data_IF_142078033716
#
_entry.id   IF_142078033716
#
_cell.length_a   1.000
_cell.length_b   1.000
_cell.length_c   1.000
_cell.angle_alpha   90.00
_cell.angle_beta   90.00
_cell.angle_gamma   90.00
#
_symmetry.space_group_name_H-M   'P 1'
#
loop_
_entity.id
_entity.type
_entity.pdbx_description
1 polymer ?
#
# COMPACT_ATOMS: atom_id res chain seq x y z
N UNK A 1 11.00 -18.93 -8.71
CA UNK A 1 10.16 -17.60 -8.49
C UNK A 1 8.69 -17.89 -8.88
N UNK A 2 7.63 -17.42 -8.46
CA UNK A 2 6.19 -18.01 -8.37
C UNK A 2 5.70 -16.94 -9.70
N UNK A 3 4.83 -17.43 -10.71
CA UNK A 3 4.51 -16.63 -11.46
C UNK A 3 3.70 -15.45 -11.11
N UNK A 4 3.06 -15.22 -10.41
CA UNK A 4 2.22 -14.36 -9.67
C UNK A 4 2.88 -13.67 -9.39
N UNK A 5 3.95 -13.68 -8.64
CA UNK A 5 4.86 -12.68 -7.76
C UNK A 5 5.60 -11.90 -9.47
N UNK A 6 6.33 -12.40 -10.37
CA UNK A 6 6.83 -11.85 -11.35
C UNK A 6 5.59 -10.67 -12.26
N UNK A 7 4.53 -11.60 -12.37
CA UNK A 7 3.14 -10.42 -12.83
C UNK A 7 3.20 -9.30 -11.85
N UNK A 8 2.76 -9.33 -10.79
CA UNK A 8 2.62 -8.22 -10.00
C UNK A 8 3.59 -7.38 -9.83
N UNK A 9 4.89 -8.23 -9.50
CA UNK A 9 6.36 -7.45 -10.21
C UNK A 9 6.18 -5.98 -11.22
N UNK A 10 5.85 -7.09 -12.15
CA UNK A 10 5.79 -6.48 -13.31
C UNK A 10 4.78 -5.46 -13.78
N UNK A 11 3.69 -5.84 -12.88
CA UNK A 11 2.40 -4.39 -13.22
C UNK A 11 2.55 -3.48 -11.86
N UNK A 12 3.32 -3.59 -10.83
CA UNK A 12 4.05 -2.66 -9.92
C UNK A 12 4.94 -1.66 -10.58
N UNK A 13 5.91 -2.36 -11.47
CA UNK A 13 6.71 -1.46 -12.04
C UNK A 13 6.45 -0.74 -12.97
N UNK A 14 5.53 -1.47 -13.93
CA UNK A 14 4.75 -0.30 -14.82
C UNK A 14 3.93 0.57 -14.22
N UNK A 15 2.87 0.39 -13.18
CA UNK A 15 2.36 1.15 -12.50
C UNK A 15 3.20 2.69 -11.80
N UNK A 16 4.23 1.80 -11.81
CA UNK A 16 5.77 3.03 -11.02
C UNK A 16 6.24 4.06 -11.69
N UNK A 17 6.36 3.31 -13.09
CA UNK A 17 7.49 4.06 -13.99
C UNK A 17 6.66 5.29 -14.51
N UNK A 18 5.34 5.40 -14.28
CA UNK A 18 4.36 6.49 -14.93
C UNK A 18 4.39 7.66 -14.14
N UNK A 19 4.84 7.52 -12.33
CA UNK A 19 4.87 8.32 -11.55
C UNK A 19 5.78 9.51 -11.59
N UNK A 20 5.75 10.79 -11.35
CA UNK A 20 7.06 12.24 -10.98
C UNK A 20 6.14 12.85 -9.93
N UNK A 21 7.33 12.97 -9.32
CA UNK A 21 7.43 13.92 -8.16
C UNK A 21 7.80 15.45 -8.86
N UNK A 22 6.98 16.56 -8.67
CA UNK A 22 7.86 17.83 -8.72
C UNK A 22 7.82 18.22 -7.84
N UNK A 23 9.03 19.28 -7.66
CA UNK A 23 9.67 19.56 -6.55
C UNK A 23 10.26 21.08 -6.83
N UNK A 24 9.89 22.26 -5.99
CA UNK A 24 10.98 23.66 -6.10
C UNK A 24 9.71 24.29 -7.37
N UNK A 25 8.67 24.06 -7.49
CA UNK A 25 7.87 24.42 -8.85
C UNK A 25 6.77 25.55 -8.01
N UNK A 26 6.82 26.70 -7.99
CA UNK A 26 6.28 28.12 -7.22
C UNK A 26 4.80 27.74 -8.14
N UNK A 27 3.89 28.11 -6.83
CA UNK A 27 2.24 28.18 -7.41
C UNK A 27 1.70 29.53 -6.63
N UNK A 28 2.33 30.75 -6.21
CA UNK A 28 2.05 31.88 -6.06
C UNK A 28 -0.04 32.31 -6.16
N UNK A 29 -0.17 32.23 -7.14
CA UNK A 29 -1.76 32.01 -7.51
C UNK A 29 -2.49 30.96 -7.16
N UNK A 30 -2.36 30.04 -5.99
CA UNK A 30 -3.02 28.62 -5.62
C UNK A 30 -3.79 28.05 -6.85
N UNK A 31 -3.10 28.27 -7.89
CA UNK A 31 -3.77 27.62 -9.11
C UNK A 31 -4.16 25.72 -8.74
N UNK A 32 -5.23 25.47 -9.73
CA UNK A 32 -5.43 23.92 -9.46
C UNK A 32 -4.33 23.57 -10.25
N UNK A 33 -3.69 21.94 -9.52
CA UNK A 33 -2.44 21.65 -10.11
C UNK A 33 -2.25 21.07 -11.80
N UNK A 34 -3.40 20.51 -11.89
CA UNK A 34 -3.53 20.64 -13.66
C UNK A 34 -3.48 21.78 -14.55
N UNK A 35 -3.79 22.99 -14.19
CA UNK A 35 -3.59 24.48 -14.64
C UNK A 35 -1.81 24.51 -14.86
N UNK A 36 -0.87 24.06 -13.28
CA UNK A 36 0.28 24.97 -13.33
C UNK A 36 1.19 23.70 -14.34
N UNK A 37 0.74 22.71 -14.05
CA UNK A 37 1.60 21.89 -14.32
C UNK A 37 1.45 21.46 -16.28
N UNK A 38 0.17 21.92 -17.05
CA UNK A 38 -0.32 22.10 -17.82
C UNK A 38 0.96 23.30 -18.23
N UNK A 39 0.87 24.75 -17.80
CA UNK A 39 1.54 25.79 -17.78
C UNK A 39 2.89 25.19 -17.31
N UNK A 40 3.54 24.59 -16.85
CA UNK A 40 4.85 24.44 -17.01
C UNK A 40 4.91 23.12 -17.81
N UNK A 41 4.35 22.24 -18.30
CA UNK A 41 5.28 21.86 -19.59
C UNK A 41 5.19 22.11 -20.74
N UNK A 42 4.04 23.34 -21.22
CA UNK A 42 3.99 23.96 -22.59
C UNK A 42 5.08 25.46 -22.26
N UNK A 43 4.69 26.07 -21.31
CA UNK A 43 5.69 27.44 -21.78
C UNK A 43 7.28 27.39 -20.69
N UNK A 44 7.58 26.22 -19.98
CA UNK A 44 8.92 25.69 -19.54
C UNK A 44 9.07 24.73 -20.28
N UNK A 45 8.78 23.95 -20.32
CA UNK A 45 9.52 22.34 -21.27
C UNK A 45 8.86 22.46 -22.69
N UNK A 46 8.17 23.43 -23.49
CA UNK A 46 8.05 23.56 -24.52
C UNK A 46 7.29 22.25 -25.28
N UNK A 47 6.77 21.60 -24.25
CA UNK A 47 5.99 20.56 -25.02
C UNK A 47 4.80 20.70 -25.79
N UNK A 48 5.12 20.18 -27.09
CA UNK A 48 4.01 20.20 -28.32
C UNK A 48 2.73 20.28 -27.68
N UNK A 49 1.26 21.15 -27.92
CA UNK A 49 0.46 21.37 -27.82
C UNK A 49 -0.78 20.28 -28.60
N UNK A 50 -0.30 20.05 -29.78
CA UNK A 50 -0.92 18.67 -30.57
C UNK A 50 -0.87 17.56 -29.73
N UNK A 51 0.39 17.40 -28.88
CA UNK A 51 0.67 15.84 -28.17
C UNK A 51 -0.39 15.82 -26.72
N UNK A 52 -0.53 14.63 -26.84
CA UNK A 52 -1.48 13.93 -25.88
C UNK A 52 -1.05 14.36 -24.04
N UNK A 53 -1.72 15.11 -23.38
CA UNK A 53 -1.44 15.53 -21.92
C UNK A 53 -0.21 15.16 -21.04
N UNK A 54 0.70 16.59 -20.99
CA UNK A 54 2.00 15.69 -20.07
C UNK A 54 1.78 15.09 -18.57
N UNK A 55 1.04 15.78 -18.04
CA UNK A 55 0.13 14.85 -17.11
C UNK A 55 -0.88 14.52 -16.70
N UNK A 56 -1.06 14.24 -15.81
CA UNK A 56 -2.16 13.56 -15.13
C UNK A 56 -2.35 13.27 -13.98
N UNK A 57 -3.97 13.53 -13.31
CA UNK A 57 -3.75 13.16 -12.22
C UNK A 57 -3.07 13.90 -10.98
N UNK A 58 -3.14 15.05 -11.18
CA UNK A 58 -2.29 15.82 -10.59
C UNK A 58 -2.57 15.66 -8.70
N UNK A 59 -1.61 15.55 -7.62
CA UNK A 59 -2.06 15.44 -6.46
C UNK A 59 -0.98 16.77 -5.98
N UNK A 60 -1.17 16.45 -4.28
CA UNK A 60 -0.43 17.03 -3.37
C UNK A 60 1.25 15.98 -2.81
N UNK A 61 2.41 16.36 -3.07
CA UNK A 61 3.02 15.27 -2.40
C UNK A 61 4.01 15.64 -1.09
N UNK A 62 3.73 16.54 -0.38
CA UNK A 62 4.15 17.13 0.60
C UNK A 62 4.19 18.66 0.24
N UNK A 63 5.47 18.70 1.29
CA UNK A 63 6.33 20.08 0.54
C UNK A 63 7.84 19.81 0.61
N UNK A 64 8.96 20.83 0.06
CA UNK A 64 9.93 20.88 0.09
C UNK A 64 10.36 22.47 0.35
N UNK A 65 10.91 22.76 1.46
CA UNK A 65 10.65 23.73 1.94
C UNK A 65 9.59 24.34 2.07
N UNK A 66 9.23 26.10 1.46
CA UNK A 66 8.53 26.48 1.98
C UNK A 66 6.87 26.02 0.59
N UNK A 67 7.70 25.70 -0.54
CA UNK A 67 6.96 24.78 -2.00
C UNK A 67 6.26 23.76 -1.57
N UNK A 68 5.03 23.00 -2.27
CA UNK A 68 4.32 22.24 -2.40
C UNK A 68 4.76 21.50 -3.49
N UNK A 69 5.04 20.14 -3.15
CA UNK A 69 5.57 19.57 -4.04
C UNK A 69 4.08 18.58 -4.70
N UNK A 70 4.46 18.43 -6.10
CA UNK A 70 3.06 17.96 -6.87
C UNK A 70 3.60 16.35 -7.47
N UNK A 71 3.01 15.58 -6.84
CA UNK A 71 2.81 14.10 -7.75
C UNK A 71 2.37 14.13 -9.19
N UNK A 72 2.33 13.39 -9.97
CA UNK A 72 1.42 13.30 -11.38
C UNK A 72 1.50 11.83 -12.40
N UNK A 73 0.84 11.74 -12.86
CA UNK A 73 1.09 10.41 -13.76
C UNK A 73 1.52 11.54 -15.02
N UNK A 74 2.77 10.52 -15.66
CA UNK A 74 3.44 11.32 -17.08
C UNK A 74 2.75 10.51 -18.53
N UNK A 75 2.61 10.91 -19.47
CA UNK A 75 2.64 10.61 -20.54
C UNK A 75 3.97 9.96 -20.94
N UNK A 76 3.95 8.82 -21.80
CA UNK A 76 5.29 8.26 -22.28
C UNK A 76 5.75 9.42 -23.31
N UNK A 77 5.19 9.90 -24.11
CA UNK A 77 5.73 11.33 -25.19
C UNK A 77 6.09 12.39 -24.48
N UNK A 78 5.50 12.92 -23.31
CA UNK A 78 6.32 13.53 -22.77
C UNK A 78 7.49 13.48 -22.21
N UNK A 79 7.42 12.24 -21.38
CA UNK A 79 9.03 11.62 -20.65
C UNK A 79 10.22 11.54 -21.66
N UNK A 80 9.55 11.13 -23.05
CA UNK A 80 10.63 11.36 -23.94
C UNK A 80 11.15 12.24 -24.49
N UNK A 81 9.92 13.24 -24.47
CA UNK A 81 10.78 14.67 -24.88
C UNK A 81 11.42 15.56 -23.43
N UNK A 82 11.00 15.43 -22.62
CA UNK A 82 11.77 15.64 -21.39
C UNK A 82 13.03 14.89 -21.30
N UNK A 83 13.44 13.82 -21.49
CA UNK A 83 14.51 13.09 -21.25
C UNK A 83 15.26 13.75 -22.61
N UNK A 84 14.78 14.44 -23.82
CA UNK A 84 15.92 14.56 -24.93
C UNK A 84 16.10 16.04 -24.61
N UNK A 85 15.20 17.41 -24.58
CA UNK A 85 15.25 18.19 -24.65
C UNK A 85 14.71 18.80 -23.37
N UNK A 86 13.62 18.10 -23.00
CA UNK A 86 13.25 18.97 -21.77
C UNK A 86 14.25 19.87 -20.51
N UNK A 87 15.14 18.49 -20.09
CA UNK A 87 16.03 18.39 -19.11
C UNK A 87 17.12 20.06 -19.35
N UNK A 88 17.82 19.88 -20.62
CA UNK A 88 18.35 21.33 -20.95
C UNK A 88 17.36 22.57 -20.31
N UNK A 89 16.08 22.35 -21.23
CA UNK A 89 15.11 23.62 -21.05
C UNK A 89 15.07 23.60 -19.56
N UNK A 90 15.01 23.05 -18.79
CA UNK A 90 14.12 23.22 -17.31
C UNK A 90 15.57 23.40 -16.37
N UNK A 91 17.00 23.10 -16.97
CA UNK A 91 18.13 23.82 -16.39
C UNK A 91 18.33 25.33 -16.86
N UNK A 92 18.07 25.60 -17.87
CA UNK A 92 18.57 26.76 -18.50
C UNK A 92 16.98 27.95 -17.43
N UNK A 93 15.95 27.31 -17.31
CA UNK A 93 14.62 28.20 -16.86
C UNK A 93 15.53 28.43 -15.43
N UNK A 94 15.70 27.20 -14.76
CA UNK A 94 16.06 27.23 -12.88
C UNK A 94 17.04 28.24 -12.95
N UNK A 95 18.20 28.60 -14.07
CA UNK A 95 19.30 29.26 -14.13
C UNK A 95 18.92 30.96 -14.01
N UNK A 96 18.30 31.19 -15.14
CA UNK A 96 17.15 32.15 -15.04
C UNK A 96 16.56 33.15 -14.41
N UNK A 97 15.96 31.74 -13.54
CA UNK A 97 14.99 32.58 -12.41
C UNK A 97 15.56 32.16 -10.88
N UNK A 98 16.48 31.62 -11.13
CA UNK A 98 17.08 31.28 -9.54
C UNK A 98 16.26 30.01 -9.22
N UNK A 99 15.75 29.11 -9.68
CA UNK A 99 14.72 27.81 -8.89
C UNK A 99 15.56 27.03 -8.72
N UNK A 100 14.77 26.31 -8.67
CA UNK A 100 15.44 24.69 -8.07
C UNK A 100 14.35 23.70 -8.73
N UNK A 101 14.08 23.98 -9.64
CA UNK A 101 12.41 23.24 -10.38
C UNK A 101 13.06 21.40 -10.42
N UNK A 102 12.77 20.27 -9.92
CA UNK A 102 13.24 18.73 -9.86
C UNK A 102 11.99 18.26 -10.58
N UNK A 103 12.00 17.68 -11.76
CA UNK A 103 11.47 16.48 -11.91
C UNK A 103 12.16 15.25 -11.74
N UNK A 104 11.28 14.02 -10.37
CA UNK A 104 11.79 12.93 -10.27
C UNK A 104 11.02 11.94 -10.65
N UNK A 105 11.41 10.88 -10.78
CA UNK A 105 10.60 9.47 -11.03
C UNK A 105 10.41 9.09 -9.68
N UNK A 106 9.03 8.92 -9.24
CA UNK A 106 9.06 8.22 -8.15
C UNK A 106 9.22 7.13 -8.16
N UNK A 107 10.62 6.53 -7.42
CA UNK A 107 11.09 5.45 -6.73
C UNK A 107 9.85 5.05 -6.00
N UNK A 108 9.10 4.12 -6.14
CA UNK A 108 8.12 3.29 -4.61
C UNK A 108 9.36 2.78 -4.29
N UNK A 109 9.74 2.94 -2.84
CA UNK A 109 10.57 1.74 -2.45
C UNK A 109 9.88 0.17 -2.41
N UNK A 110 10.01 -1.41 -3.20
CA UNK A 110 9.75 -1.71 -3.27
C UNK A 110 9.38 -2.63 -1.96
N UNK A 111 8.06 -2.40 -1.08
CA UNK A 111 7.87 -3.09 0.30
C UNK A 111 7.58 -4.63 -0.10
N UNK A 112 8.52 -5.40 -0.11
CA UNK A 112 8.50 -6.65 0.18
C UNK A 112 7.11 -7.18 1.02
N UNK A 113 6.91 -8.22 0.79
CA UNK A 113 5.34 -8.49 1.59
C UNK A 113 5.83 -8.81 2.94
N UNK A 114 7.42 -9.36 3.33
CA UNK A 114 8.16 -9.26 4.77
C UNK A 114 8.14 -7.85 4.94
N UNK A 115 8.37 -7.05 4.41
CA UNK A 115 8.37 -5.49 5.25
C UNK A 115 7.02 -5.08 5.39
N UNK A 116 5.71 -5.47 4.17
CA UNK A 116 4.52 -5.13 4.91
C UNK A 116 4.05 -6.05 5.71
N UNK A 117 4.33 -7.51 6.28
CA UNK A 117 4.06 -8.28 7.06
C UNK A 117 4.55 -7.07 8.72
N UNK A 118 6.02 -7.20 8.82
CA UNK A 118 6.44 -6.15 9.74
C UNK A 118 5.79 -4.70 10.11
N UNK A 119 4.82 -3.68 8.75
CA UNK A 119 4.62 -2.88 9.31
C UNK A 119 3.04 -3.23 9.95
N UNK A 120 2.67 -4.55 9.69
CA UNK A 120 0.83 -4.74 9.66
C UNK A 120 1.52 -5.03 10.93
N UNK A 121 2.23 -6.00 11.18
CA UNK A 121 2.56 -6.86 13.12
C UNK A 121 3.02 -5.36 14.13
N UNK A 122 3.59 -4.52 13.57
CA UNK A 122 3.91 -3.48 14.15
C UNK A 122 2.40 -2.13 14.56
N UNK A 123 1.38 -2.29 13.38
CA UNK A 123 -0.12 -1.64 13.53
C UNK A 123 -0.64 -2.30 14.22
N UNK A 124 -1.18 -3.90 14.44
CA UNK A 124 -1.89 -4.64 14.87
C UNK A 124 -1.06 -4.68 16.61
N UNK A 125 -0.17 -4.72 17.18
CA UNK A 125 0.35 -4.56 18.38
C UNK A 125 -0.05 -3.55 19.01
N UNK A 126 0.41 -2.10 18.45
CA UNK A 126 0.03 -0.97 18.86
C UNK A 126 -1.34 -0.76 18.78
N UNK A 127 -2.10 -1.44 18.29
CA UNK A 127 -3.46 -1.53 18.31
C UNK A 127 -4.34 -2.59 19.60
N UNK A 128 -3.76 -3.27 19.53
CA UNK A 128 -3.87 -4.25 20.83
C UNK A 128 -3.41 -3.76 22.29
N UNK A 129 -2.11 -3.06 22.64
CA UNK A 129 -2.11 -2.19 23.44
C UNK A 129 -3.09 -1.06 23.90
N UNK A 130 -3.17 -0.21 23.19
CA UNK A 130 -4.48 0.82 22.79
C UNK A 130 -5.30 0.37 23.36
N UNK A 131 -6.08 -1.07 22.60
CA UNK A 131 -7.58 -1.45 23.29
C UNK A 131 -7.39 -1.63 24.81
N UNK A 132 -5.61 -2.16 25.27
CA UNK A 132 -5.79 -2.95 26.72
C UNK A 132 -5.09 -1.63 27.79
N UNK A 133 -5.56 -0.27 27.01
CA UNK A 133 -5.84 0.73 27.80
C UNK A 133 -3.80 0.70 28.75
N UNK A 134 -2.59 0.09 27.84
CA UNK A 134 -1.45 -0.16 28.04
C UNK A 134 -0.45 0.91 27.70
N UNK A 135 0.66 1.01 28.15
CA UNK A 135 1.86 1.81 27.55
C UNK A 135 2.10 0.31 26.13
N UNK A 136 2.22 0.76 24.97
CA UNK A 136 3.44 0.08 23.98
C UNK A 136 4.85 -0.31 23.95
N UNK A 137 5.38 -0.61 24.14
CA UNK A 137 6.72 -0.78 24.05
C UNK A 137 7.01 -0.43 22.40
N UNK A 138 8.25 0.29 22.63
CA UNK A 138 8.88 0.60 21.25
C UNK A 138 9.19 -0.63 20.18
N UNK A 139 8.02 0.11 18.80
CA UNK A 139 8.10 -1.02 17.76
C UNK A 139 8.81 -0.39 17.08
N UNK A 140 9.81 -1.18 16.07
CA UNK A 140 10.45 -0.61 14.96
C UNK A 140 10.61 -1.63 14.04
N UNK A 141 10.65 -1.39 13.10
CA UNK A 141 11.04 -2.04 11.66
C UNK A 141 12.34 -1.81 10.59
N UNK A 142 13.40 -2.54 10.93
CA UNK A 142 14.36 -1.68 9.96
C UNK A 142 15.54 -2.91 9.86
N UNK A 143 15.53 -2.70 8.33
CA UNK A 143 16.91 -3.51 7.63
C UNK A 143 15.82 -5.21 7.83
N UNK A 144 14.43 -5.56 7.47
CA UNK A 144 14.08 -7.19 7.62
C UNK A 144 13.70 -7.21 8.89
N UNK A 145 14.30 -6.28 9.66
CA UNK A 145 14.36 -7.17 11.48
C UNK A 145 13.64 -6.13 12.03
N UNK A 146 12.26 -6.77 12.80
CA UNK A 146 10.99 -5.93 13.97
C UNK A 146 11.83 -6.44 15.16
N UNK A 147 12.03 -5.18 15.95
CA UNK A 147 12.54 -5.20 16.88
C UNK A 147 10.91 -4.53 17.62
N UNK A 148 10.55 -5.52 19.02
CA UNK A 148 9.44 -5.13 19.84
C UNK A 148 10.12 -4.73 21.39
N UNK A 149 10.36 -3.73 22.18
CA UNK A 149 11.13 -3.22 23.12
C UNK A 149 12.82 -3.44 22.76
N UNK A 150 12.97 -3.39 23.92
CA UNK A 150 14.36 -4.41 24.04
C UNK A 150 15.04 -5.40 23.72
N UNK A 151 13.51 -6.51 23.87
CA UNK A 151 13.75 -7.94 23.97
C UNK A 151 13.77 -8.76 23.02
N UNK A 152 12.67 -8.45 22.04
CA UNK A 152 12.72 -9.33 21.22
C UNK A 152 13.44 -8.36 19.66
N UNK A 153 14.01 -9.22 19.07
CA UNK A 153 14.89 -9.28 18.10
C UNK A 153 14.33 -10.51 16.89
N UNK A 154 13.73 -9.84 16.24
CA UNK A 154 13.21 -11.44 14.97
C UNK A 154 12.90 -11.02 13.85
N UNK A 155 12.73 -11.73 12.56
CA UNK A 155 12.08 -11.37 11.34
C UNK A 155 10.56 -11.30 11.58
N UNK A 156 9.86 -10.31 10.82
CA UNK A 156 8.31 -10.68 10.88
C UNK A 156 7.45 -11.74 10.60
N UNK A 157 7.94 -12.37 10.47
CA UNK A 157 7.53 -14.12 9.71
C UNK A 157 7.59 -14.76 10.98
N UNK A 158 8.71 -14.84 11.85
CA UNK A 158 8.92 -15.43 13.10
C UNK A 158 8.07 -14.42 14.58
N UNK A 159 7.99 -13.47 14.19
CA UNK A 159 7.45 -12.88 15.14
C UNK A 159 5.75 -13.11 14.97
N UNK A 160 5.10 -13.27 13.33
CA UNK A 160 4.05 -13.61 13.70
C UNK A 160 3.91 -15.12 14.20
N UNK A 161 4.75 -15.71 14.17
CA UNK A 161 4.66 -17.67 14.52
C UNK A 161 4.14 -17.91 15.92
N UNK A 162 5.56 -16.59 16.33
CA UNK A 162 5.84 -16.97 18.10
C UNK A 162 4.96 -16.36 18.78
N UNK A 163 4.64 -15.37 17.95
CA UNK A 163 3.37 -14.52 19.06
C UNK A 163 2.30 -14.80 19.19
N UNK A 164 1.98 -16.10 17.59
CA UNK A 164 0.88 -16.57 17.59
C UNK A 164 -0.28 -15.17 17.01
N UNK A 165 0.27 -14.59 16.23
CA UNK A 165 -0.47 -12.85 15.81
C UNK A 165 -1.75 -13.64 14.77
N UNK A 166 -2.78 -13.07 15.01
CA UNK A 166 -3.86 -13.03 14.29
C UNK A 166 -3.71 -12.18 12.87
N UNK A 167 -3.73 -13.23 11.51
CA UNK A 167 -3.29 -12.16 10.26
C UNK A 167 -4.54 -12.37 9.56
N UNK A 168 -6.26 -12.68 10.04
CA UNK A 168 -6.65 -12.28 9.26
C UNK A 168 -7.58 -11.23 8.46
N UNK A 169 -6.98 -10.29 8.96
CA UNK A 169 -6.99 -8.91 8.20
C UNK A 169 -5.58 -8.82 6.93
N UNK A 170 -5.14 -9.93 6.80
CA UNK A 170 -3.69 -9.60 6.53
C UNK A 170 -4.33 -9.78 5.26
N UNK A 171 -3.73 -8.85 4.37
CA UNK A 171 -3.94 -8.61 2.80
C UNK A 171 -2.93 -9.36 1.74
N UNK A 172 -1.80 -10.15 2.18
CA UNK A 172 -0.63 -10.85 1.72
C UNK A 172 -0.71 -12.04 1.37
N UNK A 173 0.72 -12.10 0.79
CA UNK A 173 1.22 -13.91 0.81
C UNK A 173 0.51 -14.17 2.15
N UNK A 174 0.32 -15.77 2.09
CA UNK A 174 0.40 -16.75 3.77
C UNK A 174 1.81 -16.78 4.32
N UNK A 175 1.36 -16.80 5.36
CA UNK A 175 2.55 -16.64 6.44
C UNK A 175 3.52 -17.87 5.89
N UNK A 176 3.09 -18.91 5.22
CA UNK A 176 3.93 -20.44 5.11
C UNK A 176 4.69 -20.10 3.91
N UNK A 177 4.60 -19.12 2.88
CA UNK A 177 5.65 -18.93 1.66
C UNK A 177 6.41 -17.66 2.17
N UNK A 178 5.97 -16.97 3.34
CA UNK A 178 6.76 -15.54 3.46
C UNK A 178 7.85 -16.68 4.53
N UNK A 179 7.58 -17.64 4.95
CA UNK A 179 9.03 -18.29 5.85
C UNK A 179 10.71 -18.43 5.04
N UNK A 180 11.71 -18.29 5.17
CA UNK A 180 13.09 -18.25 4.77
C UNK A 180 13.30 -19.79 4.64
N UNK A 181 13.84 -20.58 4.19
CA UNK A 181 13.78 -22.13 4.54
C UNK A 181 14.31 -22.20 5.78
N UNK A 182 14.94 -21.17 6.35
CA UNK A 182 15.79 -21.98 7.79
C UNK A 182 14.89 -22.23 8.73
N UNK A 183 13.70 -20.87 8.32
CA UNK A 183 12.78 -20.91 9.71
C UNK A 183 11.70 -22.03 9.19
N UNK A 184 11.21 -22.60 8.01
CA UNK A 184 10.49 -23.89 7.78
C UNK A 184 11.15 -24.57 8.12
N UNK A 185 12.53 -25.43 8.10
CA UNK A 185 13.04 -26.09 8.79
C UNK A 185 13.20 -26.41 10.41
N UNK A 186 13.51 -25.31 11.06
CA UNK A 186 13.41 -24.66 12.02
C UNK A 186 11.44 -25.00 12.81
N UNK A 187 10.57 -24.80 12.50
CA UNK A 187 9.55 -24.79 12.65
C UNK A 187 8.94 -26.50 12.36
N UNK A 188 9.67 -27.31 11.19
CA UNK A 188 9.60 -28.67 11.22
C UNK A 188 10.26 -29.57 11.97
N UNK A 189 11.19 -28.94 12.72
CA UNK A 189 11.87 -29.88 13.94
C UNK A 189 11.21 -29.51 15.15
N UNK A 190 10.28 -28.42 15.34
CA UNK A 190 10.25 -28.40 16.66
C UNK A 190 11.21 -27.29 17.36
N UNK A 191 12.15 -26.43 16.53
CA UNK A 191 12.71 -25.70 17.41
C UNK A 191 12.43 -24.53 17.62
N UNK A 192 10.92 -24.37 16.58
CA UNK A 192 10.18 -23.34 17.05
C UNK A 192 8.71 -23.56 17.18
N UNK A 193 7.92 -23.00 18.46
CA UNK A 193 6.57 -23.26 18.64
C UNK A 193 5.63 -22.12 18.47
N UNK A 194 4.61 -22.51 17.49
CA UNK A 194 3.64 -21.42 17.42
C UNK A 194 3.33 -20.84 18.86
N UNK A 195 3.13 -19.75 19.28
CA UNK A 195 2.30 -18.77 20.49
C UNK A 195 3.41 -18.96 21.94
N UNK A 196 4.45 -19.33 21.37
CA UNK A 196 5.51 -19.49 22.33
C UNK A 196 5.83 -18.25 23.22
N UNK A 197 5.92 -17.07 22.34
CA UNK A 197 6.03 -15.61 23.20
C UNK A 197 4.97 -15.49 23.34
N UNK A 198 5.02 -14.10 23.99
CA UNK A 198 3.70 -13.73 24.84
C UNK A 198 4.17 -11.88 25.32
N UNK A 199 3.68 -10.81 24.37
CA UNK A 199 3.96 -9.96 25.46
C UNK A 199 2.96 -9.56 26.28
N UNK A 200 3.34 -8.89 27.27
CA UNK A 200 3.35 -8.38 28.69
C UNK A 200 2.00 -7.33 28.64
N UNK A 201 0.54 -8.32 29.19
CA UNK A 201 -0.42 -7.49 29.13
C UNK A 201 -1.35 -7.14 28.31
N UNK A 202 -1.49 -8.50 27.34
CA UNK A 202 -1.94 -7.93 25.72
C UNK A 202 -2.10 -9.72 25.37
N UNK A 203 -2.88 -10.17 24.77
CA UNK A 203 -3.32 -10.82 23.84
C UNK A 203 -3.00 -10.60 22.48
N UNK A 204 -2.43 -11.47 21.95
CA UNK A 204 -2.15 -11.37 20.32
C UNK A 204 -2.87 -12.38 19.98
N UNK A 205 -2.93 -13.30 20.07
CA UNK A 205 -3.91 -14.49 19.23
C UNK A 205 -5.36 -14.34 19.88
N UNK A 206 -6.09 -15.24 18.88
CA UNK A 206 -7.93 -15.33 18.37
C UNK A 206 -8.07 -15.89 19.99
N UNK A 207 -8.73 -15.79 20.83
CA UNK A 207 -9.53 -16.54 21.80
C UNK A 207 -10.29 -17.73 21.01
N UNK A 208 -9.40 -18.93 20.97
CA UNK A 208 -10.42 -20.00 20.48
C UNK A 208 -10.13 -21.04 21.58
N UNK A 209 -11.48 -20.81 22.21
CA UNK A 209 -11.77 -22.01 23.31
C UNK A 209 -10.83 -23.26 22.52
N UNK A 210 -10.13 -23.70 23.44
CA UNK A 210 -9.58 -25.42 23.44
C UNK A 210 -10.41 -26.16 22.70
N UNK A 211 -10.19 -27.05 21.30
CA UNK A 211 -10.61 -27.80 21.38
C UNK A 211 -9.70 -28.55 21.02
N UNK A 212 -8.46 -29.21 22.24
CA UNK A 212 -7.71 -30.26 21.85
C UNK A 212 -8.21 -31.28 21.29
N UNK A 213 -8.30 -32.13 20.37
CA UNK A 213 -8.88 -33.69 20.11
C UNK A 213 -7.74 -34.25 20.10
N UNK A 214 -7.07 -34.68 20.84
CA UNK A 214 -6.16 -36.20 20.75
C UNK A 214 -6.92 -37.20 20.32
N UNK A 215 -6.82 -37.82 19.19
CA UNK A 215 -7.65 -39.01 18.91
C UNK A 215 -6.42 -39.89 17.71
N UNK A 216 -5.09 -40.42 18.00
CA UNK A 216 -4.95 -41.34 17.35
C UNK A 216 -5.83 -42.74 17.11
N UNK A 217 -5.60 -42.89 15.84
CA UNK A 217 -5.73 -44.29 15.71
C UNK A 217 -6.38 -45.32 14.30
N UNK A 218 -5.96 -45.55 13.31
CA UNK A 218 -5.68 -46.52 12.54
C UNK A 218 -6.64 -46.59 11.39
N UNK A 219 -6.27 -46.20 9.94
CA UNK A 219 -6.35 -47.93 8.81
C UNK A 219 -7.74 -48.33 9.05
N UNK A 220 -8.43 -48.08 7.74
CA UNK A 220 -8.56 -49.33 7.05
C UNK A 220 -9.37 -48.64 5.34
N UNK A 221 -8.39 -49.45 4.03
CA UNK A 221 -8.96 -49.10 3.05
C UNK A 221 -10.57 -50.10 3.08
N UNK A 222 -11.11 -49.48 1.75
CA UNK A 222 -11.65 -50.21 0.71
C UNK A 222 -12.54 -49.50 0.28
N UNK A 223 -12.44 -49.51 -1.22
CA UNK A 223 -12.78 -49.60 -2.54
C UNK A 223 -14.34 -49.81 -2.52
N UNK A 224 -15.24 -48.84 -3.65
CA UNK A 224 -15.44 -49.10 -4.76
C UNK A 224 -15.80 -48.08 -5.92
N UNK A 225 -15.83 -48.39 -7.07
CA UNK A 225 -16.12 -48.11 -8.46
C UNK A 225 -17.45 -47.70 -8.74
N UNK A 226 -17.55 -46.30 -9.76
CA UNK A 226 -18.81 -46.38 -10.08
C UNK A 226 -18.82 -45.30 -11.48
N UNK A 227 -18.57 -45.36 -12.73
CA UNK A 227 -18.81 -44.34 -13.13
C UNK A 227 -20.35 -44.46 -13.85
N UNK A 228 -20.75 -42.96 -14.00
CA UNK A 228 -21.88 -42.81 -15.59
C UNK A 228 -21.80 -41.69 -15.69
N UNK A 229 -21.55 -40.91 -16.80
CA UNK A 229 -22.06 -39.77 -17.57
C UNK A 229 -23.36 -39.86 -17.85
N UNK A 230 -24.17 -38.47 -18.12
CA UNK A 230 -24.97 -38.14 -19.29
C UNK A 230 -25.20 -36.65 -18.79
N UNK A 231 -25.73 -36.16 -20.16
CA UNK A 231 -26.02 -35.11 -20.59
C UNK A 231 -27.59 -34.55 -20.12
N UNK A 232 -27.69 -33.07 -19.90
CA UNK A 232 -28.69 -32.57 -20.91
C UNK A 232 -28.66 -30.70 -20.39
N UNK A 233 -28.33 -29.81 -21.51
CA UNK A 233 -28.77 -28.85 -21.57
C UNK A 233 -29.89 -28.32 -21.20
N UNK A 234 -30.32 -26.95 -20.51
CA UNK A 234 -31.03 -25.49 -21.23
C UNK A 234 -30.38 -24.42 -20.75
N UNK A 235 -30.20 -23.67 -21.55
CA UNK A 235 -30.02 -22.52 -21.39
C UNK A 235 -31.24 -21.56 -21.15
N UNK A 236 -30.82 -20.63 -20.63
CA UNK A 236 -31.62 -19.27 -20.22
C UNK A 236 -31.12 -18.45 -20.03
N UNK A 237 -30.91 -17.19 -20.59
CA UNK A 237 -30.88 -15.80 -20.58
C UNK A 237 -32.11 -14.93 -20.12
N UNK A 238 -31.58 -14.01 -19.42
CA UNK A 238 -32.41 -12.85 -19.70
C UNK A 238 -31.69 -11.56 -18.57
N UNK A 239 -31.10 -11.35 -19.55
CA UNK A 239 -30.94 -9.15 -18.90
C UNK A 239 -32.43 -8.29 -18.88
N UNK A 240 -32.24 -8.00 -18.05
CA UNK A 240 -32.81 -6.81 -17.32
C UNK A 240 -32.54 -5.48 -16.85
N UNK A 241 -31.66 -4.80 -18.05
CA UNK A 241 -31.11 -3.44 -17.63
C UNK A 241 -32.83 -2.60 -16.87
N UNK A 242 -32.76 -2.05 -15.94
CA UNK A 242 -33.72 -0.83 -15.61
C UNK A 242 -32.90 -0.02 -14.51
N UNK A 243 -32.52 1.52 -14.78
CA UNK A 243 -33.21 2.61 -14.42
C UNK A 243 -32.70 3.17 -13.17
N UNK A 244 -31.99 3.86 -12.62
CA UNK A 244 -31.93 5.10 -12.14
C UNK A 244 -33.05 5.58 -11.21
N UNK A 245 -32.52 5.72 -9.81
CA UNK A 245 -33.31 7.11 -9.03
C UNK A 245 -32.22 7.25 -8.09
N UNK A 246 -31.68 8.83 -7.96
CA UNK A 246 -30.92 9.57 -7.15
C UNK A 246 -32.36 9.98 -6.15
N UNK A 247 -32.40 10.33 -5.05
CA UNK A 247 -32.79 11.52 -4.44
C UNK A 247 -31.86 12.67 -4.32
N UNK A 248 -32.80 13.43 -4.50
CA UNK A 248 -32.38 15.27 -4.21
C UNK A 248 -33.10 15.53 -3.55
N UNK A 249 -32.35 16.47 -2.18
CA UNK A 249 -33.40 16.98 -1.59
C UNK A 249 -32.94 18.19 -1.16
N UNK A 250 -33.42 19.21 -1.82
CA UNK A 250 -33.02 20.81 -1.17
C UNK A 250 -33.13 21.30 0.34
N UNK A 251 -32.04 22.15 0.51
CA UNK A 251 -32.12 23.01 1.65
C UNK A 251 -33.12 23.75 2.51
N UNK A 252 -32.56 23.79 3.39
CA UNK A 252 -32.88 25.18 4.79
C UNK A 252 -31.35 25.62 5.34
N UNK A 253 -31.62 26.69 4.95
CA UNK A 253 -30.01 27.27 5.47
C UNK A 253 -31.11 27.89 6.96
N UNK A 254 -30.49 28.00 7.95
CA UNK A 254 -30.29 28.81 9.25
C UNK A 254 -28.96 29.16 10.21
N UNK A 255 -28.78 30.85 10.07
CA UNK A 255 -27.80 31.17 10.45
C UNK A 255 -27.57 30.91 11.70
N UNK A 256 -26.24 31.79 12.46
CA UNK A 256 -26.11 32.19 13.78
C UNK A 256 -24.35 32.09 13.64
N UNK A 257 -23.70 32.75 14.13
CA UNK A 257 -22.74 33.65 14.31
C UNK A 257 -21.51 32.94 15.40
N UNK A 258 -20.09 32.87 15.02
CA UNK A 258 -18.96 32.59 16.30
C UNK A 258 -18.12 33.96 16.26
N UNK A 259 -17.89 34.55 17.33
CA UNK A 259 -16.70 35.86 17.35
C UNK A 259 -15.48 35.16 17.42
N UNK A 260 -15.07 36.04 17.32
CA UNK A 260 -13.34 35.71 17.46
C UNK A 260 -13.05 36.17 18.84
N UNK A 261 -12.31 35.31 20.10
CA UNK A 261 -11.48 35.95 20.66
C UNK A 261 -10.29 36.77 20.42
N UNK A 262 -10.14 37.54 21.06
CA UNK A 262 -8.99 38.29 20.88
C UNK A 262 -7.86 38.35 22.44
N UNK A 263 -6.77 38.58 21.88
CA UNK A 263 -5.60 38.22 22.77
C UNK A 263 -5.34 38.82 23.80
N UNK A 264 -5.12 38.50 25.04
CA UNK A 264 -4.49 38.95 26.29
C UNK A 264 -3.02 38.49 26.30
#
# INVERSE_FOLDING_TARGET
MDRKQQFQESVNKKVLLEWVRITGLPNPRKKPFDKVLNEFAVDVLKYPKEKALAFAWPTAAGQTGSIVAMRAKVSYDFWRHFITEGRGLLAEYNKNNSLDIRIQREQTLHVSDTERLGLFIRRFIREAYNKANRKCPDILFKKGILQIGKEYHMTPTMAAYQFGINLEEWNGLPLEELFTPKESEAIKKGEVTFGSLRLTGVSLTRNHMSQQNTATNKENESNNVGANESEKTTSNSLESEAGRKRPTSDEVVETVPWKIPKKV
#
